data_IF_139038723774
#
_entry.id   IF_139038723774
#
_cell.length_a   1.000
_cell.length_b   1.000
_cell.length_c   1.000
_cell.angle_alpha   90.00
_cell.angle_beta   90.00
_cell.angle_gamma   90.00
#
_symmetry.space_group_name_H-M   'P 1'
#
loop_
_entity.id
_entity.type
_entity.pdbx_description
1 polymer ?
#
# COMPACT_ATOMS: atom_id res chain seq x y z
N UNK A 1 18.43 -17.84 4.25
CA UNK A 1 17.02 -17.02 5.09
C UNK A 1 16.34 -15.82 4.58
N UNK A 2 15.91 -15.73 3.17
CA UNK A 2 15.69 -14.77 2.40
C UNK A 2 14.07 -14.71 2.65
N UNK A 3 13.11 -14.14 3.75
CA UNK A 3 12.04 -13.78 3.25
C UNK A 3 11.86 -12.74 2.03
N UNK A 4 11.33 -13.18 1.29
CA UNK A 4 10.39 -12.08 -0.06
C UNK A 4 9.69 -11.29 0.66
N UNK A 5 10.40 -10.42 1.52
CA UNK A 5 9.44 -9.13 2.04
C UNK A 5 9.74 -8.42 1.53
N UNK A 6 8.46 -7.34 1.03
CA UNK A 6 8.28 -6.10 0.35
C UNK A 6 8.12 -4.98 1.44
N UNK A 7 8.75 -4.33 1.50
CA UNK A 7 8.17 -2.91 2.02
C UNK A 7 7.83 -1.66 1.98
N UNK A 8 6.37 -1.41 1.99
CA UNK A 8 5.18 -0.56 1.53
C UNK A 8 5.25 0.37 2.84
N UNK A 9 6.05 1.58 2.78
CA UNK A 9 5.46 2.47 3.56
C UNK A 9 4.58 3.73 3.36
N UNK A 10 3.53 4.15 4.47
CA UNK A 10 3.05 4.71 4.35
C UNK A 10 3.30 6.06 5.05
N UNK A 11 3.69 7.52 4.58
CA UNK A 11 4.64 8.69 5.04
C UNK A 11 3.39 9.64 5.63
N UNK A 12 3.47 10.41 6.56
CA UNK A 12 2.73 11.38 6.85
C UNK A 12 3.22 12.44 6.78
N UNK A 13 3.41 12.79 5.71
CA UNK A 13 3.99 13.77 4.81
C UNK A 13 4.13 14.19 3.06
N UNK A 14 4.59 14.94 2.27
CA UNK A 14 4.38 15.45 1.36
C UNK A 14 5.76 15.00 0.73
N UNK A 15 6.06 14.47 -0.51
CA UNK A 15 6.79 15.18 -1.44
C UNK A 15 7.54 16.04 -1.83
N UNK A 16 8.84 16.34 -1.63
CA UNK A 16 9.47 17.63 -2.43
C UNK A 16 9.66 17.57 -3.48
N UNK A 17 9.37 18.41 -4.39
CA UNK A 17 10.24 18.41 -5.97
C UNK A 17 10.38 19.75 -6.56
N UNK A 18 11.44 19.70 -7.65
CA UNK A 18 11.47 20.98 -7.72
C UNK A 18 10.48 22.24 -8.63
N UNK A 19 9.35 21.38 -9.23
CA UNK A 19 8.17 21.87 -9.44
C UNK A 19 7.09 21.96 -8.54
N UNK A 20 7.01 22.23 -7.20
CA UNK A 20 5.76 22.85 -6.51
C UNK A 20 4.48 22.28 -6.84
N UNK A 21 3.65 22.41 -8.35
CA UNK A 21 2.70 22.13 -8.83
C UNK A 21 2.55 20.47 -9.02
N UNK A 22 3.37 20.46 -8.64
CA UNK A 22 3.42 18.49 -9.85
C UNK A 22 3.18 17.76 -8.63
N UNK A 23 3.96 18.32 -6.79
CA UNK A 23 4.03 17.62 -5.69
C UNK A 23 2.44 17.23 -5.27
N UNK A 24 1.34 18.23 -5.58
CA UNK A 24 0.25 17.96 -5.44
C UNK A 24 -0.55 16.85 -5.32
N UNK A 25 -0.35 16.15 -6.98
CA UNK A 25 -0.48 14.71 -7.64
C UNK A 25 0.42 13.87 -7.41
N UNK A 26 1.71 13.83 -6.63
CA UNK A 26 2.15 12.69 -6.46
C UNK A 26 2.08 12.04 -5.13
N UNK A 27 1.44 10.64 -5.71
CA UNK A 27 0.47 9.61 -4.36
C UNK A 27 2.32 9.00 -3.79
N UNK A 28 3.29 8.38 -4.62
CA UNK A 28 3.80 7.44 -4.18
C UNK A 28 5.10 7.63 -5.47
N UNK A 29 5.99 6.92 -4.70
CA UNK A 29 7.52 6.54 -5.61
C UNK A 29 8.10 5.31 -5.41
N UNK A 30 8.55 4.39 -5.79
CA UNK A 30 9.08 3.35 -5.80
C UNK A 30 10.95 3.73 -5.94
N UNK A 31 11.72 2.42 -6.51
CA UNK A 31 13.18 2.78 -6.94
C UNK A 31 13.38 3.41 -8.33
N UNK A 32 11.93 3.07 -9.36
CA UNK A 32 12.47 3.09 -10.27
C UNK A 32 11.06 4.55 -11.21
N UNK A 33 9.95 4.55 -10.18
CA UNK A 33 8.81 5.30 -10.59
C UNK A 33 8.15 6.17 -9.74
N UNK A 34 7.20 7.42 -10.27
CA UNK A 34 6.64 7.74 -9.63
C UNK A 34 5.11 7.84 -9.96
N UNK A 35 4.18 7.57 -8.74
CA UNK A 35 2.75 7.56 -9.28
C UNK A 35 1.71 8.24 -8.70
N UNK A 36 1.02 8.78 -9.57
CA UNK A 36 0.69 9.66 -9.47
C UNK A 36 -1.46 9.65 -9.65
N UNK A 37 -1.78 11.17 -9.37
CA UNK A 37 -3.29 10.23 -9.97
C UNK A 37 -3.84 10.19 -10.89
N UNK A 38 -3.40 9.82 -12.56
CA UNK A 38 -3.06 9.30 -13.56
C UNK A 38 -3.24 8.17 -13.89
N UNK A 39 -2.61 7.10 -12.55
CA UNK A 39 -2.18 5.98 -12.64
C UNK A 39 -3.34 5.36 -11.95
N UNK A 40 -4.26 5.94 -11.41
CA UNK A 40 -5.90 5.35 -11.26
C UNK A 40 -6.65 4.30 -12.27
N UNK A 41 -6.61 4.45 -13.74
CA UNK A 41 -7.41 3.40 -13.86
C UNK A 41 -6.11 2.44 -14.91
N UNK A 42 -5.10 3.01 -14.82
CA UNK A 42 -3.66 1.95 -15.50
C UNK A 42 -2.45 2.37 -14.61
N UNK A 43 -1.75 1.64 -13.77
CA UNK A 43 -0.75 1.99 -13.42
C UNK A 43 0.29 1.77 -14.02
N UNK A 44 1.17 2.74 -14.58
CA UNK A 44 2.09 2.90 -15.68
C UNK A 44 3.53 3.48 -14.59
N UNK A 45 3.35 4.28 -13.94
CA UNK A 45 4.01 5.27 -13.61
C UNK A 45 4.70 6.30 -14.18
N UNK A 46 5.70 7.31 -13.38
CA UNK A 46 6.44 8.40 -14.43
C UNK A 46 7.80 8.27 -13.65
N UNK A 47 9.02 7.69 -14.69
CA UNK A 47 10.37 7.72 -14.65
C UNK A 47 10.76 9.17 -14.52
N UNK A 48 10.52 10.18 -15.62
CA UNK A 48 10.99 11.40 -15.96
C UNK A 48 10.27 11.84 -14.12
N UNK A 49 9.40 12.02 -13.87
CA UNK A 49 8.65 12.47 -12.90
C UNK A 49 9.72 12.18 -11.26
N UNK A 50 9.80 10.45 -11.51
CA UNK A 50 10.69 10.32 -10.66
C UNK A 50 12.17 10.56 -9.78
N UNK A 51 12.56 11.14 -11.22
CA UNK A 51 13.68 11.74 -11.21
C UNK A 51 14.10 13.06 -10.30
N UNK A 52 12.81 14.08 -10.28
CA UNK A 52 12.87 15.49 -9.83
C UNK A 52 11.80 15.01 -8.38
N UNK A 53 11.87 13.92 -7.79
CA UNK A 53 11.49 13.72 -6.33
C UNK A 53 12.82 13.89 -5.54
N UNK A 54 12.90 14.36 -4.55
CA UNK A 54 13.87 14.31 -3.53
C UNK A 54 13.54 13.51 -2.41
N UNK A 55 13.87 12.60 -2.37
CA UNK A 55 13.23 11.44 -1.28
C UNK A 55 13.54 12.08 0.66
N UNK A 56 12.49 11.88 1.52
CA UNK A 56 12.66 12.92 2.56
C UNK A 56 13.59 11.89 3.27
N UNK A 57 14.79 11.99 3.37
CA UNK A 57 15.70 11.26 4.18
C UNK A 57 16.42 11.49 5.58
N UNK A 58 15.75 12.72 5.56
CA UNK A 58 15.24 13.24 6.90
C UNK A 58 14.81 12.44 8.00
N UNK A 59 13.25 12.20 7.54
CA UNK A 59 12.05 11.62 8.27
C UNK A 59 12.29 10.05 8.51
N UNK A 60 12.68 9.29 7.08
CA UNK A 60 12.91 7.72 6.83
C UNK A 60 13.87 7.20 6.82
N UNK A 61 15.05 8.25 6.89
CA UNK A 61 16.34 7.27 7.05
C UNK A 61 17.03 6.26 6.43
N UNK A 62 16.85 5.14 6.94
CA UNK A 62 17.37 3.53 6.24
C UNK A 62 15.63 2.92 6.12
N UNK A 63 15.22 3.45 6.17
CA UNK A 63 13.46 3.03 5.74
C UNK A 63 13.57 2.85 4.11
N UNK A 64 13.84 4.41 3.79
CA UNK A 64 13.90 4.49 2.28
C UNK A 64 14.50 3.52 1.52
N UNK A 65 16.06 3.00 2.52
CA UNK A 65 17.13 2.41 1.14
C UNK A 65 16.14 0.73 1.67
N UNK A 66 15.52 0.78 2.87
CA UNK A 66 14.88 -0.66 2.61
C UNK A 66 14.31 -0.94 2.04
N UNK A 67 12.70 0.22 1.59
CA UNK A 67 11.47 -0.02 0.65
C UNK A 67 12.31 -0.29 -0.82
N UNK A 68 13.20 0.58 -1.02
CA UNK A 68 13.63 0.15 -2.45
C UNK A 68 14.11 -0.68 -2.64
N UNK A 69 15.06 -1.60 -1.99
CA UNK A 69 16.00 -2.59 -1.87
C UNK A 69 15.14 -3.89 -2.21
N UNK A 70 14.15 -3.78 -1.39
CA UNK A 70 13.13 -4.43 -1.78
C UNK A 70 11.98 -4.36 -2.20
N UNK A 71 12.07 -3.69 -3.45
CA UNK A 71 11.19 -3.20 -4.35
C UNK A 71 10.06 -2.62 -4.03
N UNK A 72 9.87 -2.25 -2.80
CA UNK A 72 8.66 -1.57 -2.23
C UNK A 72 8.89 -0.05 -2.51
N UNK A 73 7.74 0.69 -1.94
CA UNK A 73 7.28 2.11 -2.55
C UNK A 73 7.19 3.12 -1.10
N UNK A 74 7.44 4.11 -1.53
CA UNK A 74 7.14 4.96 -0.36
C UNK A 74 5.79 6.16 -0.93
N UNK A 75 4.90 6.29 -0.05
CA UNK A 75 3.56 6.72 -0.18
C UNK A 75 3.01 8.19 0.67
N UNK A 76 2.61 8.91 -0.26
CA UNK A 76 2.18 10.11 0.80
C UNK A 76 0.53 9.94 1.41
N UNK A 77 1.16 9.42 2.56
CA UNK A 77 -0.08 8.93 3.37
C UNK A 77 -1.43 9.63 3.44
N UNK A 78 -0.79 11.03 3.81
CA UNK A 78 -1.57 12.47 3.79
C UNK A 78 -2.86 12.31 2.71
N UNK A 79 -2.53 11.83 1.99
CA UNK A 79 -3.84 11.70 0.72
C UNK A 79 -5.15 11.05 0.83
N UNK A 80 -4.80 10.07 1.81
CA UNK A 80 -5.90 9.60 2.58
C UNK A 80 -6.74 10.01 3.35
N UNK A 81 -6.54 11.44 3.81
CA UNK A 81 -7.37 12.04 5.08
C UNK A 81 -7.53 13.29 4.40
N UNK A 82 -7.51 13.48 2.84
CA UNK A 82 -8.46 14.62 1.42
C UNK A 82 -9.92 14.19 1.14
N UNK A 83 -10.31 14.94 0.49
CA UNK A 83 -11.38 14.21 0.01
C UNK A 83 -11.85 12.80 -0.59
N UNK A 84 -13.37 12.64 -0.49
CA UNK A 84 -13.40 11.36 -0.31
C UNK A 84 -12.93 10.51 -2.08
N UNK A 85 -13.14 11.45 -2.96
CA UNK A 85 -12.73 10.69 -4.93
C UNK A 85 -11.37 11.09 -4.53
N UNK A 86 -10.33 11.82 -3.86
CA UNK A 86 -9.10 11.54 -3.93
C UNK A 86 -8.73 10.32 -3.19
N UNK A 87 -9.34 10.48 -2.10
CA UNK A 87 -8.24 8.96 -1.19
C UNK A 87 -9.29 7.77 -1.58
N UNK A 88 -10.15 7.51 -2.42
CA UNK A 88 -10.28 6.40 -3.55
C UNK A 88 -9.43 6.68 -4.46
N UNK A 89 -8.83 6.91 -4.96
CA UNK A 89 -7.49 7.27 -6.13
C UNK A 89 -6.71 6.96 -5.70
N UNK A 90 -5.93 7.25 -4.71
CA UNK A 90 -4.60 6.94 -3.73
C UNK A 90 -4.76 5.61 -3.15
N UNK A 91 -5.77 5.36 -2.61
CA UNK A 91 -6.27 4.02 -2.44
C UNK A 91 -6.03 2.44 -3.59
N UNK A 92 -6.91 3.29 -4.38
CA UNK A 92 -6.31 2.26 -5.70
C UNK A 92 -5.04 2.37 -6.31
N UNK A 93 -4.12 3.22 -6.57
CA UNK A 93 -3.23 2.75 -7.04
C UNK A 93 -2.03 2.53 -6.07
N UNK A 94 -2.43 2.51 -4.81
CA UNK A 94 -2.19 1.96 -3.82
C UNK A 94 -1.90 0.73 -3.81
N UNK A 95 -3.06 0.08 -4.23
CA UNK A 95 -3.25 -1.21 -4.16
C UNK A 95 -2.97 -2.24 -5.05
N UNK A 96 -3.41 -1.76 -6.19
CA UNK A 96 -2.21 -2.59 -7.38
C UNK A 96 -1.10 -2.30 -7.62
N UNK A 97 -0.32 -1.24 -6.99
CA UNK A 97 0.82 -1.65 -6.97
C UNK A 97 1.65 -2.27 -5.88
N UNK A 98 1.08 -2.82 -4.50
CA UNK A 98 1.07 -3.67 -3.65
C UNK A 98 0.30 -4.94 -4.29
N UNK A 99 -0.58 -5.14 -4.99
CA UNK A 99 -1.19 -6.08 -5.21
C UNK A 99 0.26 -7.09 -6.32
N UNK A 100 1.11 -5.79 -7.49
CA UNK A 100 2.07 -6.77 -7.97
C UNK A 100 3.57 -6.67 -7.36
N UNK A 101 3.45 -6.22 -6.55
CA UNK A 101 4.91 -6.34 -5.81
C UNK A 101 4.76 -7.51 -4.72
N UNK A 102 3.49 -8.86 -4.33
CA UNK A 102 3.74 -10.01 -4.16
C UNK A 102 3.71 -11.05 -5.35
N UNK A 103 4.59 -11.59 -5.18
CA UNK A 103 5.57 -13.07 -5.70
C UNK A 103 3.83 -13.96 -5.79
N UNK A 104 3.48 -13.80 -6.82
CA UNK A 104 2.15 -15.08 -7.10
C UNK A 104 3.22 -16.55 -6.14
N UNK A 105 2.41 -17.01 -5.05
CA UNK A 105 2.58 -18.23 -4.68
C UNK A 105 2.79 -19.24 -6.00
N UNK A 106 4.18 -19.50 -6.32
CA UNK A 106 4.46 -20.51 -7.17
C UNK A 106 4.48 -21.57 -7.04
N UNK A 107 4.11 -22.30 -5.77
CA UNK A 107 4.66 -23.82 -4.79
C UNK A 107 4.53 -23.75 -3.38
N UNK A 108 3.53 -24.47 -2.94
CA UNK A 108 3.50 -25.17 -1.57
C UNK A 108 4.64 -24.25 -0.87
N UNK A 109 4.53 -23.93 0.34
CA UNK A 109 6.13 -23.51 1.32
C UNK A 109 5.60 -24.83 2.19
N UNK A 110 6.46 -25.99 2.75
CA UNK A 110 6.44 -27.11 3.45
C UNK A 110 7.76 -26.29 4.51
N UNK A 111 7.00 -26.47 5.92
CA UNK A 111 8.27 -26.57 6.77
C UNK A 111 8.25 -27.80 7.95
N UNK A 112 9.34 -28.37 8.62
CA UNK A 112 9.05 -29.11 9.69
C UNK A 112 9.00 -28.33 10.77
N UNK A 113 8.04 -28.15 11.94
CA UNK A 113 7.71 -27.98 13.07
C UNK A 113 7.14 -29.19 13.95
N UNK A 114 7.97 -29.54 15.25
CA UNK A 114 7.43 -30.83 16.21
C UNK A 114 7.28 -31.46 15.37
N UNK A 115 8.09 -32.30 14.82
CA UNK A 115 7.85 -33.50 14.13
C UNK A 115 6.95 -33.45 13.28
N UNK A 116 6.15 -32.61 12.59
CA UNK A 116 5.62 -32.87 11.89
C UNK A 116 5.51 -32.18 10.96
N UNK A 117 5.36 -32.07 9.35
CA UNK A 117 5.12 -31.34 8.02
C UNK A 117 3.92 -30.50 8.45
N UNK A 118 4.23 -29.31 8.33
CA UNK A 118 3.41 -28.13 8.28
C UNK A 118 3.48 -27.25 6.50
N UNK A 119 2.39 -28.05 5.63
CA UNK A 119 2.34 -27.23 4.20
C UNK A 119 1.52 -26.43 4.32
N UNK A 120 1.68 -24.48 3.45
CA UNK A 120 1.52 -23.76 3.89
C UNK A 120 0.73 -24.09 2.05
N UNK A 121 -0.09 -24.30 1.71
CA UNK A 121 -0.52 -24.37 0.12
C UNK A 121 -0.52 -22.67 -0.60
N UNK A 122 -0.31 -22.43 -1.87
CA UNK A 122 -0.39 -21.62 -2.74
C UNK A 122 -1.72 -21.35 -2.96
N UNK A 123 -2.62 -20.35 -2.55
CA UNK A 123 -3.82 -19.82 -3.11
C UNK A 123 -3.51 -18.90 -4.72
N UNK A 124 -3.70 -19.33 -5.53
CA UNK A 124 -3.29 -18.87 -7.01
C UNK A 124 -4.91 -17.83 -6.94
N UNK A 125 -5.67 -18.08 -6.33
CA UNK A 125 -7.49 -17.92 -6.86
C UNK A 125 -7.64 -16.03 -6.63
N UNK A 126 -6.69 -15.83 -4.97
CA UNK A 126 -7.06 -14.36 -4.09
C UNK A 126 -6.76 -13.22 -5.34
N UNK A 127 -7.84 -12.97 -6.64
CA UNK A 127 -8.24 -11.96 -7.15
C UNK A 127 -7.42 -10.82 -6.14
N UNK A 128 -6.93 -10.04 -6.46
CA UNK A 128 -6.78 -8.58 -5.15
C UNK A 128 -8.06 -7.64 -4.90
N UNK A 129 -8.87 -7.47 -6.38
CA UNK A 129 -10.17 -8.04 -6.42
C UNK A 129 -11.25 -8.50 -5.12
N UNK A 130 -10.69 -9.62 -5.16
CA UNK A 130 -11.53 -10.38 -3.69
C UNK A 130 -11.11 -9.74 -2.18
N UNK A 131 -10.19 -8.37 -2.11
CA UNK A 131 -10.07 -7.61 -1.55
C UNK A 131 -11.07 -6.21 -1.91
N UNK A 132 -11.44 -6.77 -2.88
CA UNK A 132 -12.53 -5.33 -3.11
C UNK A 132 -13.70 -5.77 -2.14
N UNK A 133 -13.55 -6.29 -0.94
CA UNK A 133 -14.85 -6.01 0.20
C UNK A 133 -15.59 -4.80 0.36
N UNK A 134 -15.64 -4.03 -1.01
CA UNK A 134 -15.62 -2.50 -0.66
C UNK A 134 -16.95 -2.42 -1.63
N UNK A 135 -18.00 -3.14 -1.71
CA UNK A 135 -19.02 -2.06 -2.45
C UNK A 135 -19.37 -0.96 -1.43
N UNK A 136 -19.98 0.01 -1.99
CA UNK A 136 -20.17 1.29 -1.23
C UNK A 136 -21.18 1.42 0.34
N UNK A 137 -22.24 0.30 0.06
CA UNK A 137 -23.17 0.02 1.02
C UNK A 137 -22.61 -0.88 1.89
N UNK A 138 -21.25 -1.72 2.11
CA UNK A 138 -20.82 -2.47 2.77
C UNK A 138 -20.14 -1.41 4.08
N UNK A 139 -19.35 -0.53 3.15
CA UNK A 139 -18.34 0.58 3.81
C UNK A 139 -19.00 1.39 5.21
N UNK A 140 -20.73 1.45 4.33
CA UNK A 140 -21.49 2.72 5.25
C UNK A 140 -21.78 1.88 6.65
N UNK A 141 -22.17 0.72 6.40
CA UNK A 141 -22.26 -0.31 7.46
C UNK A 141 -21.57 -0.25 8.35
N UNK A 142 -19.96 -0.61 7.68
CA UNK A 142 -18.91 -0.80 8.41
C UNK A 142 -18.40 0.41 9.53
N UNK A 143 -18.66 1.59 8.80
CA UNK A 143 -18.35 3.00 9.53
C UNK A 143 -20.16 3.06 10.66
N UNK A 144 -20.73 2.82 10.34
CA UNK A 144 -21.63 2.75 11.44
C UNK A 144 -21.85 1.59 12.65
N UNK A 145 -20.61 0.64 12.35
CA UNK A 145 -21.04 -0.70 13.55
C UNK A 145 -19.22 0.10 14.23
N UNK A 146 -18.50 0.86 13.68
CA UNK A 146 -17.25 1.33 14.00
C UNK A 146 -17.32 2.65 14.85
N UNK A 147 -18.85 3.04 15.00
CA UNK A 147 -19.40 4.07 15.33
C UNK A 147 -20.32 4.10 16.31
N UNK A 148 -20.76 2.50 16.46
CA UNK A 148 -21.87 2.87 17.61
C UNK A 148 -20.45 1.97 18.78
N UNK A 149 -21.03 2.79 20.37
CA UNK A 149 -20.23 2.52 21.14
C UNK A 149 -20.60 1.38 22.04
N UNK A 150 -18.71 1.04 22.12
CA UNK A 150 -19.27 -0.29 22.54
C UNK A 150 -20.19 -0.89 23.90
N UNK A 151 -21.13 -1.65 23.74
CA UNK A 151 -22.03 -1.27 24.93
C UNK A 151 -21.32 -2.73 25.79
N UNK A 152 -20.26 -2.19 26.53
CA UNK A 152 -19.53 -2.56 27.90
C UNK A 152 -20.75 -3.11 28.58
N UNK A 153 -20.85 -3.75 29.08
CA UNK A 153 -21.63 -4.60 30.06
C UNK A 153 -21.21 -3.56 31.13
N UNK A 154 -22.58 -3.14 31.91
CA UNK A 154 -22.23 -2.42 33.36
C UNK A 154 -21.84 -3.44 34.41
N UNK A 155 -21.18 -3.27 35.24
CA UNK A 155 -20.47 -3.86 35.91
C UNK A 155 -21.36 -3.20 37.19
N UNK A 156 -22.03 -4.21 37.55
CA UNK A 156 -22.77 -3.17 38.84
C UNK A 156 -22.14 -4.05 40.14
#
# INVERSE_FOLDING_TARGET
MENSITLHILMNDEFTLSKKRVAKYLFGVDSTLAYTNKDYERLVGDFGLRKQVKLPKDKLGVCISLAMETNGTVWAGGKLSGERGAARRFATVVGSRVSRSGRVCSTARCECRSARLHCRPCRPDRDPLELSFWNTEDIDELIDLAMDPPNLPSFR
#
